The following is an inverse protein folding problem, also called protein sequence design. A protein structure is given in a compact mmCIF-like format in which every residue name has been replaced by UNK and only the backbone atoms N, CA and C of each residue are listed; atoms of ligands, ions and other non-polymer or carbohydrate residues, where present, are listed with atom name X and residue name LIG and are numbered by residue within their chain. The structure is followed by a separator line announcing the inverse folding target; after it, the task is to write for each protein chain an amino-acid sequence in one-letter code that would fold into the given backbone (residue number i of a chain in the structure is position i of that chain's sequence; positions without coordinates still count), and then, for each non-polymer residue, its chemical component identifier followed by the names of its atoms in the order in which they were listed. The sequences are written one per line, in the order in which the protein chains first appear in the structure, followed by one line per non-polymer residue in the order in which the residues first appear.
data_IF_053437736968
#
_entry.id   IF_053437736968
#
_cell.length_a   1.000
_cell.length_b   1.000
_cell.length_c   1.000
_cell.angle_alpha   90.00
_cell.angle_beta   90.00
_cell.angle_gamma   90.00
#
_symmetry.space_group_name_H-M   'P 1'
#
loop_
_entity.id
_entity.type
_entity.pdbx_description
1 polymer ?
#
# COMPACT_ATOMS: atom_id res chain seq x y z
N UNK A 1 32.85 -54.34 22.32
CA UNK A 1 31.78 -54.09 21.52
C UNK A 1 30.80 -53.36 21.66
N UNK A 2 30.68 -51.83 20.67
CA UNK A 2 29.91 -51.57 21.22
C UNK A 2 28.72 -51.33 20.80
N UNK A 3 27.48 -51.44 21.06
CA UNK A 3 26.24 -51.84 20.68
C UNK A 3 25.88 -50.83 20.20
N UNK A 4 25.92 -50.41 19.07
CA UNK A 4 24.80 -48.97 18.52
C UNK A 4 23.70 -49.03 18.82
N UNK A 5 23.53 -47.61 19.52
CA UNK A 5 22.25 -46.82 20.06
C UNK A 5 20.99 -46.98 18.58
N UNK A 6 21.47 -48.31 17.69
CA UNK A 6 20.83 -48.03 16.65
C UNK A 6 19.45 -48.65 16.51
N UNK A 7 19.07 -49.71 17.80
CA UNK A 7 18.08 -50.84 17.48
C UNK A 7 16.71 -50.47 18.52
N UNK A 8 16.80 -49.74 18.90
CA UNK A 8 15.67 -49.19 19.95
C UNK A 8 14.50 -48.16 19.08
N UNK A 9 15.06 -47.62 17.95
CA UNK A 9 13.65 -47.45 17.20
C UNK A 9 12.86 -48.46 16.51
N UNK A 10 12.30 -49.19 16.92
CA UNK A 10 10.90 -49.60 16.07
C UNK A 10 10.43 -48.85 15.19
N UNK A 11 10.75 -49.08 13.72
CA UNK A 11 10.10 -48.09 12.65
C UNK A 11 8.80 -48.56 12.63
N UNK A 12 7.86 -47.74 13.17
CA UNK A 12 6.36 -47.86 13.23
C UNK A 12 5.76 -47.92 11.88
N UNK A 13 4.80 -48.69 11.27
CA UNK A 13 4.40 -49.03 9.85
C UNK A 13 3.57 -47.91 9.96
N UNK A 14 4.03 -47.09 9.19
CA UNK A 14 2.77 -46.39 8.25
C UNK A 14 1.58 -46.69 7.55
N UNK A 15 0.49 -46.81 8.31
CA UNK A 15 -0.88 -46.95 7.49
C UNK A 15 -0.99 -46.46 6.13
N UNK A 16 -1.61 -44.81 6.87
CA UNK A 16 -1.46 -44.12 5.78
C UNK A 16 -1.00 -42.25 6.30
N UNK A 17 -1.54 -41.56 5.66
CA UNK A 17 -1.05 -40.14 5.91
C UNK A 17 -2.32 -39.50 5.47
N UNK A 18 -2.58 -38.57 6.81
CA UNK A 18 -4.11 -37.39 6.47
C UNK A 18 -3.55 -36.15 6.27
N UNK A 19 -3.53 -35.45 4.91
CA UNK A 19 -2.64 -34.18 4.81
C UNK A 19 -3.87 -33.14 5.02
N UNK A 20 -3.54 -32.36 5.27
CA UNK A 20 -3.86 -31.03 5.89
C UNK A 20 -4.59 -30.80 4.77
N UNK A 21 -6.17 -30.16 5.31
CA UNK A 21 -7.33 -29.62 4.46
C UNK A 21 -7.59 -28.11 5.25
N UNK A 22 -7.90 -27.37 4.38
CA UNK A 22 -8.36 -25.75 4.90
C UNK A 22 -9.49 -26.36 5.53
N UNK A 23 -10.50 -26.72 5.07
CA UNK A 23 -11.96 -27.50 5.59
C UNK A 23 -11.70 -27.79 7.09
N UNK A 24 -10.76 -29.05 7.17
CA UNK A 24 -11.19 -30.04 8.59
C UNK A 24 -9.98 -29.06 9.62
N UNK A 25 -8.83 -28.48 8.99
CA UNK A 25 -7.77 -27.69 9.74
C UNK A 25 -6.85 -28.55 10.91
N UNK A 26 -6.86 -29.75 10.17
CA UNK A 26 -5.50 -30.70 10.76
C UNK A 26 -5.37 -31.63 9.52
N UNK A 27 -4.38 -32.21 10.11
CA UNK A 27 -3.65 -33.24 9.34
C UNK A 27 -2.76 -34.32 10.45
N UNK A 28 -2.46 -35.46 9.71
CA UNK A 28 -1.65 -36.91 10.91
C UNK A 28 -1.28 -37.71 9.73
N UNK A 29 -1.12 -38.94 10.58
CA UNK A 29 -0.44 -39.98 9.89
C UNK A 29 -1.48 -41.53 10.72
N UNK A 30 -1.72 -42.17 10.59
CA UNK A 30 -2.30 -43.25 10.90
C UNK A 30 -1.02 -44.35 10.88
N UNK A 31 -1.23 -44.90 12.04
CA UNK A 31 0.02 -46.33 11.85
C UNK A 31 -0.63 -47.40 12.32
N UNK A 32 -0.12 -48.68 11.76
CA UNK A 32 -1.18 -49.87 12.35
C UNK A 32 -0.54 -50.54 13.43
N UNK A 33 0.11 -50.26 13.87
CA UNK A 33 0.70 -50.63 15.68
C UNK A 33 0.48 -49.81 16.62
N UNK A 34 -0.06 -48.95 15.98
CA UNK A 34 -0.36 -47.30 17.30
C UNK A 34 -1.45 -46.34 17.25
N UNK A 35 -1.96 -46.63 15.94
CA UNK A 35 -3.58 -45.87 15.86
C UNK A 35 -2.47 -44.59 15.24
N UNK A 36 -3.75 -43.60 15.87
CA UNK A 36 -3.70 -42.17 14.43
C UNK A 36 -3.09 -41.48 15.24
N UNK A 37 -2.28 -40.52 14.72
CA UNK A 37 -1.73 -39.02 15.42
C UNK A 37 -2.63 -37.83 14.50
N UNK A 38 -2.98 -37.08 14.96
CA UNK A 38 -3.65 -35.49 14.38
C UNK A 38 -3.15 -34.82 15.12
N UNK A 39 -2.75 -33.31 13.96
CA UNK A 39 -2.37 -32.32 14.56
C UNK A 39 -2.59 -30.89 14.01
N UNK A 40 -3.58 -30.37 14.73
CA UNK A 40 -4.26 -29.10 14.27
C UNK A 40 -5.07 -28.18 15.57
N UNK A 41 -5.84 -27.39 15.43
CA UNK A 41 -6.85 -26.31 15.87
C UNK A 41 -7.68 -27.27 16.62
N UNK A 42 -7.63 -27.15 18.33
CA UNK A 42 -8.08 -27.71 19.48
C UNK A 42 -9.85 -27.73 18.78
N UNK A 43 -10.53 -26.94 18.33
CA UNK A 43 -12.05 -27.00 18.22
C UNK A 43 -11.91 -27.93 16.48
N UNK A 44 -11.37 -27.97 16.04
CA UNK A 44 -11.67 -29.16 15.16
C UNK A 44 -11.38 -30.54 15.33
N UNK A 45 -9.88 -30.40 16.00
CA UNK A 45 -9.94 -31.96 16.49
C UNK A 45 -11.20 -32.46 17.75
N UNK A 46 -11.56 -31.54 18.48
CA UNK A 46 -12.63 -32.19 19.43
C UNK A 46 -13.69 -30.97 19.57
N UNK A 47 -14.41 -31.35 18.37
CA UNK A 47 -16.01 -30.81 17.94
C UNK A 47 -16.65 -30.92 19.25
N UNK A 48 -17.41 -31.43 20.37
CA UNK A 48 -17.69 -32.03 21.24
C UNK A 48 -17.40 -31.26 22.18
N UNK A 49 -15.98 -30.87 22.23
CA UNK A 49 -15.62 -29.63 23.50
C UNK A 49 -14.66 -30.17 24.75
N UNK A 50 -13.56 -29.47 25.02
CA UNK A 50 -12.40 -30.02 25.84
C UNK A 50 -12.69 -28.87 26.87
N UNK A 51 -12.85 -28.50 27.56
CA UNK A 51 -13.48 -27.11 28.24
C UNK A 51 -11.83 -27.03 29.45
N UNK A 52 -10.75 -28.20 29.76
CA UNK A 52 -9.50 -27.93 30.02
C UNK A 52 -8.70 -27.41 28.99
N UNK A 53 -8.67 -28.12 28.32
CA UNK A 53 -7.63 -27.87 26.75
C UNK A 53 -8.28 -26.54 26.25
N UNK A 54 -10.01 -26.03 26.15
CA UNK A 54 -9.76 -24.78 25.66
C UNK A 54 -9.41 -23.48 26.35
N UNK A 55 -9.24 -24.16 27.80
CA UNK A 55 -8.87 -22.78 28.55
C UNK A 55 -7.17 -22.80 28.74
N UNK A 56 -6.40 -23.91 28.30
CA UNK A 56 -5.22 -23.84 27.95
C UNK A 56 -4.99 -23.13 26.71
N UNK A 57 -5.52 -23.63 25.66
CA UNK A 57 -5.48 -22.76 24.22
C UNK A 57 -5.72 -21.61 24.47
N UNK A 58 -6.41 -20.77 25.03
CA UNK A 58 -7.08 -19.49 25.56
C UNK A 58 -5.99 -18.32 26.13
N UNK A 59 -5.36 -19.32 27.07
CA UNK A 59 -4.05 -18.16 27.77
C UNK A 59 -3.25 -18.27 26.90
N UNK A 60 -2.78 -19.48 25.97
CA UNK A 60 -1.93 -18.83 25.50
C UNK A 60 -2.16 -17.89 24.09
N UNK A 61 -2.98 -18.36 22.98
CA UNK A 61 -3.40 -17.64 22.62
C UNK A 61 -3.59 -15.97 22.76
N UNK A 62 -3.96 -15.65 24.23
CA UNK A 62 -3.58 -14.44 24.84
C UNK A 62 -2.19 -13.67 24.72
N UNK A 63 -1.47 -14.35 25.09
CA UNK A 63 0.28 -14.22 24.92
C UNK A 63 0.23 -14.27 23.39
N UNK A 64 -0.43 -14.56 22.75
CA UNK A 64 -0.32 -14.13 20.92
C UNK A 64 0.82 -15.88 20.67
N UNK A 65 0.46 -16.44 20.72
CA UNK A 65 0.85 -17.82 20.78
C UNK A 65 -0.16 -18.74 19.59
N UNK A 66 0.20 -18.71 18.37
CA UNK A 66 -0.53 -19.77 17.62
C UNK A 66 -0.43 -21.37 18.11
N UNK A 67 -1.16 -21.94 18.89
CA UNK A 67 -1.86 -23.34 19.44
C UNK A 67 -2.27 -24.26 18.65
N UNK A 68 -1.75 -25.37 18.56
CA UNK A 68 -1.74 -26.30 17.97
C UNK A 68 -1.88 -28.17 18.84
N UNK A 69 -2.98 -28.47 18.66
CA UNK A 69 -2.78 -29.75 19.59
C UNK A 69 -2.27 -30.84 19.03
N UNK A 70 -1.49 -31.56 19.26
CA UNK A 70 -1.15 -32.87 19.19
C UNK A 70 -2.27 -33.95 19.71
N UNK A 71 -3.54 -34.73 19.09
CA UNK A 71 -3.55 -35.86 19.59
C UNK A 71 -3.37 -37.24 19.13
N UNK A 72 -3.84 -38.08 19.69
CA UNK A 72 -3.29 -39.61 19.49
C UNK A 72 -4.85 -40.38 19.93
N UNK A 73 -5.18 -41.39 19.08
CA UNK A 73 -6.25 -42.73 19.15
C UNK A 73 -5.64 -43.69 19.50
N UNK A 74 -5.77 -44.46 19.72
CA UNK A 74 -5.33 -46.33 19.82
C UNK A 74 -6.01 -46.72 18.25
N UNK A 75 -6.57 -46.11 17.84
CA UNK A 75 -7.76 -46.52 16.47
C UNK A 75 -7.45 -46.09 15.61
N UNK A 76 -6.65 -47.05 14.17
CA UNK A 76 -6.49 -46.60 13.20
C UNK A 76 -7.92 -45.88 12.36
N UNK A 77 -7.93 -44.87 11.95
CA UNK A 77 -8.89 -43.56 11.21
C UNK A 77 -9.30 -44.36 10.02
N UNK A 78 -10.32 -44.56 9.38
CA UNK A 78 -10.84 -44.49 7.84
C UNK A 78 -10.32 -43.13 7.25
N UNK A 79 -9.58 -43.25 6.45
CA UNK A 79 -8.91 -42.10 5.35
C UNK A 79 -8.88 -41.24 6.39
N UNK A 80 -9.74 -39.72 6.12
CA UNK A 80 -9.13 -38.99 6.87
C UNK A 80 -10.17 -38.14 7.95
N UNK A 81 -11.20 -39.05 8.43
CA UNK A 81 -12.18 -39.24 9.49
C UNK A 81 -11.61 -38.93 11.20
N UNK A 82 -12.29 -38.31 11.60
CA UNK A 82 -11.34 -38.02 12.96
C UNK A 82 -11.57 -39.84 14.01
N UNK A 83 -10.79 -40.27 14.60
CA UNK A 83 -11.24 -41.76 14.44
C UNK A 83 -11.59 -41.28 16.30
N UNK A 84 -12.39 -42.42 16.84
CA UNK A 84 -12.91 -42.17 17.95
C UNK A 84 -11.86 -42.77 19.26
N UNK A 85 -12.40 -41.76 20.37
CA UNK A 85 -11.27 -41.94 21.47
C UNK A 85 -10.11 -40.69 21.01
N UNK A 86 -10.16 -39.99 20.42
CA UNK A 86 -9.27 -38.91 20.40
C UNK A 86 -8.65 -38.40 21.22
N UNK A 87 -8.02 -38.40 21.95
CA UNK A 87 -7.10 -37.60 23.27
C UNK A 87 -5.63 -36.93 23.42
N UNK A 88 -6.23 -35.56 24.09
CA UNK A 88 -4.96 -34.91 23.51
C UNK A 88 -3.28 -35.45 24.28
N UNK A 89 -2.53 -35.12 23.57
CA UNK A 89 -1.04 -35.96 23.90
C UNK A 89 0.05 -34.58 24.43
N UNK A 90 -0.47 -33.38 23.68
CA UNK A 90 0.41 -32.21 23.71
C UNK A 90 0.54 -30.95 22.85
N UNK A 91 0.55 -29.74 23.11
CA UNK A 91 0.72 -28.67 22.80
C UNK A 91 1.63 -28.18 22.08
N UNK A 92 1.50 -27.86 20.67
CA UNK A 92 2.92 -27.52 19.98
C UNK A 92 2.62 -25.62 20.07
N UNK A 93 3.03 -24.80 20.90
CA UNK A 93 3.15 -23.37 20.61
C UNK A 93 3.89 -22.75 19.49
N UNK A 94 3.60 -21.88 18.49
CA UNK A 94 4.26 -21.51 17.57
C UNK A 94 4.01 -19.76 17.61
N UNK A 95 5.68 -19.02 17.63
CA UNK A 95 5.04 -17.86 18.01
C UNK A 95 6.12 -17.08 16.36
N UNK A 96 5.17 -16.10 16.15
CA UNK A 96 5.96 -15.20 15.14
C UNK A 96 6.59 -14.37 15.64
N UNK A 97 7.91 -14.45 15.49
CA UNK A 97 8.84 -13.47 15.28
C UNK A 97 8.52 -12.35 14.38
N UNK A 98 7.93 -11.11 15.51
CA UNK A 98 7.60 -9.84 14.61
C UNK A 98 8.85 -9.26 14.24
N UNK A 99 9.26 -8.15 13.07
CA UNK A 99 10.54 -7.99 12.34
C UNK A 99 10.43 -6.52 13.13
N UNK A 100 11.93 -6.17 13.66
CA UNK A 100 12.27 -5.40 14.51
C UNK A 100 11.85 -3.70 13.93
N UNK A 101 11.42 -4.02 12.94
CA UNK A 101 11.20 -2.45 11.95
C UNK A 101 9.75 -2.47 12.00
N UNK A 102 8.78 -3.18 12.35
CA UNK A 102 7.31 -3.25 12.22
C UNK A 102 6.40 -1.96 12.70
N UNK A 103 6.99 -1.93 14.58
CA UNK A 103 6.62 -0.57 15.32
C UNK A 103 6.71 0.61 14.19
N UNK A 104 8.22 1.07 13.97
CA UNK A 104 8.12 2.14 13.60
C UNK A 104 7.66 2.46 12.12
N UNK A 105 7.34 1.05 11.25
CA UNK A 105 6.96 1.35 10.10
C UNK A 105 5.54 1.32 10.08
N UNK A 106 4.95 0.83 11.27
CA UNK A 106 3.03 1.28 11.50
C UNK A 106 3.04 2.59 11.89
N UNK A 107 3.96 3.22 13.48
CA UNK A 107 3.79 4.59 13.75
C UNK A 107 4.04 5.93 12.21
N UNK A 108 4.86 5.50 11.85
CA UNK A 108 5.29 6.20 9.99
C UNK A 108 3.75 6.47 9.36
N UNK A 109 3.07 5.18 9.00
CA UNK A 109 1.87 5.22 8.40
C UNK A 109 0.68 6.18 9.26
N UNK A 110 0.76 5.68 10.75
CA UNK A 110 -0.50 6.30 11.60
C UNK A 110 -0.15 7.80 11.68
N UNK A 111 1.50 8.16 11.55
CA UNK A 111 1.83 9.89 11.47
C UNK A 111 1.34 10.12 10.46
N UNK A 112 1.02 10.01 9.15
CA UNK A 112 0.60 10.26 7.99
C UNK A 112 -1.28 10.13 7.81
N UNK A 113 -1.61 9.68 9.02
CA UNK A 113 -2.92 9.99 9.00
C UNK A 113 -3.77 8.40 8.26
N UNK A 114 -2.62 7.28 8.16
CA UNK A 114 -2.93 6.21 7.31
C UNK A 114 -4.02 4.98 8.49
N UNK A 115 -5.30 4.97 8.36
CA UNK A 115 -5.97 4.11 9.33
C UNK A 115 -5.70 2.21 9.15
N UNK A 116 -4.89 1.62 9.49
CA UNK A 116 -4.37 0.70 9.77
C UNK A 116 -4.98 -0.51 10.19
N UNK A 117 -5.70 -1.59 9.31
CA UNK A 117 -6.30 -2.74 9.58
C UNK A 117 -5.21 -4.10 9.33
N UNK A 118 -5.59 -4.94 10.36
CA UNK A 118 -4.97 -6.27 10.46
C UNK A 118 -6.14 -7.48 10.20
N UNK A 119 -5.93 -8.25 8.64
CA UNK A 119 -7.13 -8.91 8.53
C UNK A 119 -6.31 -10.47 8.80
N UNK A 120 -6.58 -11.34 9.18
CA UNK A 120 -5.65 -12.89 9.12
C UNK A 120 -7.00 -14.01 8.54
N UNK A 121 -6.34 -15.08 8.46
CA UNK A 121 -7.54 -16.54 8.35
C UNK A 121 -6.99 -17.15 10.13
N UNK A 122 -6.48 -16.19 11.12
CA UNK A 122 -6.04 -17.00 12.33
C UNK A 122 -6.97 -16.69 13.13
N UNK A 123 -7.16 -17.43 14.66
CA UNK A 123 -7.87 -16.74 15.62
C UNK A 123 -7.43 -15.12 16.02
N UNK A 124 -8.90 -14.94 16.07
CA UNK A 124 -8.72 -13.19 16.13
C UNK A 124 -7.93 -12.70 17.70
N UNK A 125 -8.01 -13.49 18.56
CA UNK A 125 -7.53 -12.90 20.60
C UNK A 125 -5.81 -13.32 19.98
N UNK A 126 -5.58 -14.09 18.90
CA UNK A 126 -4.01 -14.35 18.53
C UNK A 126 -3.43 -13.14 17.78
N UNK A 127 -4.26 -12.43 16.47
CA UNK A 127 -4.28 -12.26 15.87
C UNK A 127 -3.75 -10.45 16.54
N UNK A 128 -5.05 -10.26 17.37
CA UNK A 128 -4.78 -9.17 18.28
C UNK A 128 -3.61 -9.03 19.12
N UNK A 129 -3.46 -9.68 19.87
CA UNK A 129 -2.03 -10.38 20.58
C UNK A 129 -0.97 -9.81 19.90
N UNK A 130 -0.51 -10.41 18.75
CA UNK A 130 0.41 -10.33 17.81
C UNK A 130 0.47 -8.45 17.67
N UNK A 131 -0.62 -8.18 16.75
CA UNK A 131 -0.82 -6.65 16.42
C UNK A 131 -0.50 -5.51 16.90
N UNK A 132 -0.99 -6.24 18.65
CA UNK A 132 -0.46 -5.16 20.11
C UNK A 132 1.30 -5.42 19.88
N UNK A 133 1.61 -6.23 19.87
CA UNK A 133 2.92 -6.58 19.99
C UNK A 133 4.10 -5.76 18.82
N UNK A 134 3.23 -5.51 17.45
CA UNK A 134 3.32 -5.04 16.83
C UNK A 134 3.89 -3.40 16.84
N UNK A 135 2.69 -3.14 17.72
CA UNK A 135 2.26 -1.55 17.67
C UNK A 135 1.69 -0.96 17.53
N UNK A 136 0.62 -2.26 16.51
CA UNK A 136 -0.83 -1.58 16.08
C UNK A 136 -1.66 -0.69 17.19
N UNK A 137 -1.75 0.47 16.87
CA UNK A 137 -2.99 1.13 17.49
C UNK A 137 -4.58 0.25 17.83
N UNK A 138 -5.44 0.43 18.70
CA UNK A 138 -6.72 0.02 18.74
C UNK A 138 -6.54 -1.30 18.71
N UNK A 139 -5.27 -2.27 18.40
CA UNK A 139 -5.44 -3.34 18.51
C UNK A 139 -6.30 -4.69 19.27
N UNK A 140 -6.88 -3.74 20.46
CA UNK A 140 -7.73 -4.87 21.65
C UNK A 140 -9.05 -4.52 20.40
N UNK A 141 -9.37 -3.86 19.75
CA UNK A 141 -10.59 -3.51 18.97
C UNK A 141 -10.58 -4.57 17.91
N UNK A 142 -10.87 -6.17 17.99
CA UNK A 142 -10.90 -7.07 16.98
C UNK A 142 -12.44 -7.68 17.39
N UNK A 143 -12.28 -8.71 15.79
CA UNK A 143 -13.70 -9.30 15.65
C UNK A 143 -13.35 -10.31 15.34
N UNK A 144 -14.10 -11.37 15.24
CA UNK A 144 -14.15 -12.80 14.40
C UNK A 144 -15.08 -12.60 13.19
N UNK A 145 -14.33 -12.63 12.36
CA UNK A 145 -15.20 -12.76 10.92
C UNK A 145 -16.21 -13.32 10.61
N UNK A 146 -16.18 -14.44 11.16
CA UNK A 146 -17.65 -15.48 11.74
C UNK A 146 -18.59 -15.31 11.89
N UNK A 147 -18.78 -14.07 12.55
CA UNK A 147 -19.96 -13.18 13.13
C UNK A 147 -20.46 -12.65 11.59
N UNK A 148 -19.78 -11.76 11.18
CA UNK A 148 -20.13 -10.92 10.05
C UNK A 148 -20.73 -11.57 8.71
N UNK A 149 -22.34 -11.28 8.66
CA UNK A 149 -23.04 -12.44 7.85
C UNK A 149 -23.53 -11.24 6.83
N UNK A 150 -23.77 -10.13 6.82
CA UNK A 150 -24.52 -9.67 6.01
C UNK A 150 -23.86 -8.24 5.76
N UNK A 151 -23.65 -7.75 4.82
CA UNK A 151 -22.85 -6.14 4.08
C UNK A 151 -23.31 -5.18 5.18
N UNK A 152 -24.27 -4.87 5.47
CA UNK A 152 -24.65 -3.47 6.85
C UNK A 152 -23.96 -4.19 8.03
N UNK A 153 -23.55 -5.28 8.47
CA UNK A 153 -22.31 -5.70 9.47
C UNK A 153 -20.96 -5.63 8.90
N UNK A 154 -21.08 -5.80 7.65
CA UNK A 154 -19.33 -5.42 7.38
C UNK A 154 -19.22 -3.88 7.20
N UNK A 155 -20.14 -3.30 6.70
CA UNK A 155 -19.89 -1.52 6.77
C UNK A 155 -19.49 -1.12 8.50
N UNK A 156 -20.78 -1.61 9.45
CA UNK A 156 -20.29 -1.19 10.32
C UNK A 156 -19.32 -1.82 10.83
N UNK A 157 -18.47 -2.88 10.70
CA UNK A 157 -17.51 -3.83 11.21
C UNK A 157 -15.33 -3.30 10.58
N UNK A 158 -15.72 -2.26 9.61
CA UNK A 158 -14.60 -1.78 9.28
C UNK A 158 -14.42 -0.86 9.72
N UNK A 159 -15.38 -0.14 9.93
CA UNK A 159 -15.59 1.10 10.49
C UNK A 159 -14.85 1.05 12.10
N UNK A 160 -15.33 0.30 13.21
CA UNK A 160 -15.27 0.50 14.12
C UNK A 160 -13.82 -0.41 14.52
N UNK A 161 -13.15 -1.92 13.69
CA UNK A 161 -12.61 -2.61 13.97
C UNK A 161 -11.45 -2.02 13.60
N UNK A 162 -10.15 -2.62 13.92
CA UNK A 162 -8.84 -2.66 13.70
C UNK A 162 -8.00 -3.79 12.99
N UNK A 163 -8.33 -4.64 14.22
CA UNK A 163 -7.99 -6.18 13.52
C UNK A 163 -9.49 -7.30 13.46
N UNK A 164 -9.37 -8.18 12.10
CA UNK A 164 -10.20 -9.13 11.68
C UNK A 164 -9.64 -10.48 11.74
N UNK A 165 -10.13 -11.87 12.78
CA UNK A 165 -9.75 -13.06 12.27
C UNK A 165 -10.62 -13.62 11.76
N UNK A 166 -10.14 -15.18 11.44
CA UNK A 166 -11.02 -16.29 10.57
C UNK A 166 -11.74 -15.53 9.60
N UNK A 167 -10.78 -14.94 8.73
CA UNK A 167 -11.45 -13.76 7.69
C UNK A 167 -10.82 -15.36 6.37
N UNK A 168 -12.09 -15.26 5.35
CA UNK A 168 -12.06 -15.79 4.25
C UNK A 168 -11.77 -14.69 3.15
N UNK A 169 -11.68 -15.54 2.09
CA UNK A 169 -10.84 -14.57 1.02
C UNK A 169 -12.28 -13.74 0.00
N UNK A 170 -13.25 -14.02 0.30
CA UNK A 170 -14.57 -13.59 -0.25
C UNK A 170 -14.65 -11.97 0.85
N UNK A 171 -14.65 -12.40 2.11
CA UNK A 171 -14.85 -11.63 3.27
C UNK A 171 -14.11 -10.46 3.02
N UNK A 172 -12.48 -10.94 2.80
CA UNK A 172 -11.14 -9.71 2.13
C UNK A 172 -11.86 -8.81 1.21
N UNK A 173 -12.24 -9.47 0.17
CA UNK A 173 -12.59 -8.45 -0.79
C UNK A 173 -13.63 -7.75 -0.15
N UNK A 174 -14.36 -8.25 0.24
CA UNK A 174 -16.34 -7.40 0.81
C UNK A 174 -15.71 -6.23 1.74
N UNK A 175 -14.76 -6.57 2.55
CA UNK A 175 -13.89 -5.37 3.51
C UNK A 175 -13.56 -3.88 2.33
N UNK A 176 -12.47 -4.55 1.72
CA UNK A 176 -12.23 -3.64 0.59
C UNK A 176 -13.20 -2.62 0.14
N UNK A 177 -14.02 -3.52 -0.37
CA UNK A 177 -15.20 -2.71 -0.99
C UNK A 177 -15.82 -1.79 -0.43
N UNK A 178 -16.30 -2.30 0.56
CA UNK A 178 -16.73 -1.68 2.06
C UNK A 178 -16.34 -0.40 2.28
N UNK A 179 -14.94 -0.23 2.25
CA UNK A 179 -14.24 0.69 2.70
C UNK A 179 -14.50 1.76 1.71
N UNK A 180 -13.90 1.39 0.73
CA UNK A 180 -14.17 2.13 -1.00
C UNK A 180 -15.74 2.71 -0.79
N UNK A 181 -16.86 2.16 -0.61
CA UNK A 181 -17.97 2.47 -1.11
C UNK A 181 -18.21 3.49 0.32
N UNK A 182 -17.39 3.74 1.63
CA UNK A 182 -17.12 4.78 2.39
C UNK A 182 -16.15 5.91 1.66
N UNK A 183 -15.72 5.89 0.41
CA UNK A 183 -15.24 6.96 -0.12
C UNK A 183 -13.22 6.91 0.71
N UNK A 184 -12.83 5.94 0.93
CA UNK A 184 -11.59 5.76 1.32
C UNK A 184 -10.94 5.16 0.52
N UNK A 185 -9.59 5.61 0.32
CA UNK A 185 -8.50 4.95 -0.69
C UNK A 185 -8.19 4.20 0.10
N UNK A 186 -8.23 2.76 -0.61
CA UNK A 186 -7.44 1.69 0.10
C UNK A 186 -6.54 1.00 -0.46
N UNK A 187 -5.15 1.02 0.03
CA UNK A 187 -4.18 0.27 -0.32
C UNK A 187 -4.38 -1.44 0.97
N UNK A 188 -3.89 -2.57 -0.29
CA UNK A 188 -3.94 -3.59 0.44
C UNK A 188 -3.04 -4.48 -0.03
N UNK A 189 -1.86 -4.91 1.64
CA UNK A 189 -0.63 -6.10 0.88
C UNK A 189 -1.52 -7.46 1.69
N UNK A 190 -0.51 -8.01 1.04
CA UNK A 190 -0.64 -9.49 0.99
C UNK A 190 -0.05 -10.58 0.35
N UNK A 191 0.42 -12.12 0.22
CA UNK A 191 1.42 -12.76 -0.61
C UNK A 191 0.68 -14.19 -0.69
N UNK A 192 -0.39 -14.30 -0.19
CA UNK A 192 -1.15 -15.72 -0.57
C UNK A 192 -2.13 -15.89 -1.53
N UNK A 193 -2.50 -16.98 -2.23
CA UNK A 193 -3.64 -16.86 -3.17
C UNK A 193 -4.80 -16.90 -2.70
N UNK A 194 -5.47 -16.32 -0.78
CA UNK A 194 -6.33 -16.01 -0.61
C UNK A 194 -6.10 -14.43 -0.40
N UNK A 195 -5.23 -13.75 -1.13
CA UNK A 195 -5.51 -11.95 -0.88
C UNK A 195 -5.75 -11.76 -2.30
N UNK A 196 -5.78 -12.44 -3.31
CA UNK A 196 -5.77 -12.41 -4.64
C UNK A 196 -6.90 -11.58 -4.90
N UNK A 197 -8.30 -11.86 -4.18
CA UNK A 197 -9.51 -11.06 -4.49
C UNK A 197 -9.51 -9.72 -4.46
N UNK A 198 -8.93 -9.65 -3.10
CA UNK A 198 -8.68 -8.22 -2.47
C UNK A 198 -7.70 -7.26 -3.03
N UNK A 199 -6.68 -7.81 -2.93
CA UNK A 199 -5.62 -7.01 -3.75
C UNK A 199 -6.08 -6.53 -5.20
N UNK A 200 -6.77 -7.65 -6.05
CA UNK A 200 -7.54 -6.53 -7.33
C UNK A 200 -8.39 -6.16 -7.34
N UNK A 201 -9.32 -6.12 -6.23
CA UNK A 201 -9.76 -4.61 -5.72
C UNK A 201 -9.92 -3.51 -5.37
N UNK A 202 -8.38 -3.25 -4.18
CA UNK A 202 -7.92 -2.65 -3.82
C UNK A 202 -7.38 -1.20 -5.06
N UNK A 203 -7.60 -0.24 -4.61
CA UNK A 203 -6.89 1.05 -5.31
C UNK A 203 -4.92 1.20 -5.04
N UNK A 204 -4.71 0.55 -4.49
CA UNK A 204 -3.30 0.33 -4.25
C UNK A 204 -2.82 -1.28 -4.24
N UNK A 205 -2.49 -2.08 -4.49
CA UNK A 205 -1.84 -3.35 -4.36
C UNK A 205 -0.42 -4.14 -4.00
N UNK A 206 0.05 -4.36 -2.80
CA UNK A 206 1.25 -4.57 -2.68
C UNK A 206 1.46 -6.25 -2.16
N UNK A 207 2.28 -6.64 -3.25
CA UNK A 207 2.77 -8.39 -3.04
C UNK A 207 4.30 -8.66 -2.69
N UNK A 208 4.35 -9.64 -1.68
CA UNK A 208 5.94 -9.87 -0.92
C UNK A 208 6.70 -10.94 -2.61
N UNK A 209 7.54 -10.85 -2.68
CA UNK A 209 8.19 -11.42 -3.53
C UNK A 209 8.51 -12.68 -3.52
N UNK A 210 8.43 -13.36 -2.21
CA UNK A 210 8.23 -14.55 -1.60
C UNK A 210 6.67 -15.18 -1.57
N UNK A 211 5.67 -14.11 -1.59
CA UNK A 211 4.34 -14.42 -2.12
C UNK A 211 4.13 -15.38 -3.10
N UNK A 212 2.63 -15.69 -3.31
CA UNK A 212 1.95 -16.31 -4.45
C UNK A 212 2.29 -15.88 -6.25
N UNK A 213 2.66 -16.30 -6.75
CA UNK A 213 2.81 -16.10 -8.36
C UNK A 213 1.75 -15.44 -8.76
N UNK A 214 0.78 -15.51 -8.19
CA UNK A 214 -1.17 -15.13 -8.63
C UNK A 214 -1.07 -13.74 -7.50
N UNK A 215 -0.64 -13.87 -6.57
CA UNK A 215 -0.58 -12.60 -5.82
C UNK A 215 0.34 -11.60 -6.73
N UNK A 216 1.46 -11.95 -7.04
CA UNK A 216 2.71 -10.58 -7.67
C UNK A 216 2.10 -10.51 -9.18
N UNK A 217 1.46 -11.25 -9.95
CA UNK A 217 1.02 -11.11 -10.87
C UNK A 217 -0.12 -9.77 -11.35
N UNK A 218 -0.96 -9.19 -10.13
CA UNK A 218 -2.07 -8.49 -10.15
C UNK A 218 -1.82 -7.15 -9.17
N UNK A 219 -0.46 -7.50 -8.55
CA UNK A 219 -0.06 -6.22 -7.27
C UNK A 219 0.23 -5.24 -8.20
N UNK A 220 -0.15 -3.71 -7.91
CA UNK A 220 0.68 -2.77 -8.16
C UNK A 220 2.32 -2.56 -8.03
N UNK A 221 2.58 -2.85 -6.94
CA UNK A 221 3.83 -2.76 -5.85
C UNK A 221 4.32 -4.17 -5.87
N UNK A 222 5.58 -4.75 -6.17
CA UNK A 222 6.02 -5.95 -5.57
C UNK A 222 7.56 -5.69 -4.75
N UNK A 223 7.38 -5.91 -3.28
CA UNK A 223 8.49 -5.78 -2.77
C UNK A 223 9.31 -7.14 -2.67
N UNK A 224 10.74 -6.53 -3.19
CA UNK A 224 11.58 -7.64 -3.62
C UNK A 224 12.41 -8.43 -2.94
N UNK A 225 12.21 -7.42 -1.35
CA UNK A 225 12.97 -8.26 0.06
C UNK A 225 11.87 -8.25 0.34
N UNK A 226 10.85 -8.64 0.42
CA UNK A 226 9.57 -9.12 1.04
C UNK A 226 9.32 -8.76 2.33
N UNK A 227 10.17 -7.18 2.21
CA UNK A 227 9.86 -6.26 3.58
C UNK A 227 9.16 -5.20 3.52
N UNK A 228 8.12 -5.24 4.52
CA UNK A 228 7.00 -3.90 4.15
C UNK A 228 7.77 -2.49 4.88
N UNK A 229 8.49 -3.03 5.62
CA UNK A 229 9.41 -1.81 6.45
C UNK A 229 10.34 -0.64 4.64
N UNK A 230 10.35 -1.43 3.56
CA UNK A 230 10.42 0.06 2.79
C UNK A 230 9.44 0.65 1.92
N UNK A 231 8.20 0.43 2.43
CA UNK A 231 6.72 1.60 2.04
C UNK A 231 7.09 2.68 2.74
N UNK A 232 7.85 3.45 3.83
CA UNK A 232 8.09 4.70 3.79
C UNK A 232 8.69 5.07 2.81
N UNK A 233 9.74 4.65 2.44
CA UNK A 233 10.21 5.12 1.10
C UNK A 233 10.16 5.11 -0.10
N UNK A 234 9.36 4.10 -0.44
CA UNK A 234 8.26 3.77 -1.81
C UNK A 234 7.28 5.33 -1.09
N UNK A 235 6.71 5.27 -0.34
CA UNK A 235 5.77 6.56 -0.26
C UNK A 235 6.41 8.23 -0.53
N UNK A 236 7.89 8.34 -0.05
CA UNK A 236 8.35 8.81 -0.28
C UNK A 236 9.07 9.36 -1.20
N UNK A 237 9.51 8.78 -2.63
CA UNK A 237 9.82 8.70 -3.79
C UNK A 237 8.71 8.89 -4.33
N UNK A 238 7.39 8.26 -4.18
CA UNK A 238 5.72 8.91 -5.17
C UNK A 238 5.90 10.31 -4.77
N UNK A 239 6.16 11.01 -3.62
CA UNK A 239 5.52 12.26 -3.29
C UNK A 239 6.43 12.84 -4.09
N UNK A 240 8.25 12.77 -4.05
CA UNK A 240 9.02 13.29 -4.80
C UNK A 240 8.42 13.63 -6.20
N UNK A 241 7.92 12.60 -7.09
CA UNK A 241 7.70 12.67 -7.97
C UNK A 241 6.55 13.10 -8.74
N UNK A 242 5.42 12.66 -8.16
CA UNK A 242 4.00 13.77 -7.97
C UNK A 242 4.55 15.47 -8.08
N UNK A 243 5.07 15.77 -6.76
CA UNK A 243 5.72 17.20 -6.13
C UNK A 243 6.33 17.75 -7.74
N UNK A 244 7.36 16.86 -8.30
CA UNK A 244 8.29 17.72 -9.22
C UNK A 244 7.30 17.43 -10.27
N UNK A 245 6.64 16.32 -10.74
CA UNK A 245 5.81 16.75 -12.25
C UNK A 245 4.56 18.02 -11.81
N UNK A 246 4.56 18.01 -10.62
CA UNK A 246 3.61 19.39 -10.69
C UNK A 246 3.89 20.56 -10.87
N UNK A 247 5.40 20.85 -10.07
CA UNK A 247 6.22 22.02 -10.56
C UNK A 247 6.27 21.88 -12.28
N UNK A 248 6.99 21.02 -12.61
CA UNK A 248 7.06 20.85 -14.13
C UNK A 248 5.30 21.32 -15.18
N UNK A 249 4.90 20.82 -14.66
CA UNK A 249 3.71 20.71 -15.16
C UNK A 249 2.78 22.68 -15.20
N UNK A 250 3.03 23.25 -14.21
CA UNK A 250 3.07 24.81 -13.82
C UNK A 250 3.54 25.18 -14.74
N UNK A 251 5.05 25.23 -14.83
CA UNK A 251 6.00 25.96 -15.68
C UNK A 251 5.48 25.50 -17.37
N UNK A 252 5.26 24.85 -18.05
CA UNK A 252 4.78 24.77 -19.41
C UNK A 252 2.95 24.98 -19.36
N UNK A 253 2.30 24.97 -18.16
CA UNK A 253 1.08 25.62 -18.45
C UNK A 253 1.61 27.03 -18.54
N UNK A 254 2.08 27.71 -17.62
CA UNK A 254 2.58 29.09 -17.98
C UNK A 254 2.93 29.71 -19.20
N UNK A 255 3.85 28.52 -20.15
CA UNK A 255 4.35 29.36 -21.39
C UNK A 255 2.61 29.16 -22.35
N UNK A 256 2.05 28.34 -21.99
CA UNK A 256 0.98 27.76 -23.11
C UNK A 256 0.06 29.14 -22.46
N UNK A 257 -0.68 29.36 -21.40
CA UNK A 257 -1.77 30.26 -21.02
C UNK A 257 -1.06 31.49 -21.73
N UNK A 258 -0.16 31.53 -21.37
CA UNK A 258 0.99 33.33 -21.67
C UNK A 258 1.16 33.40 -23.16
N UNK A 259 1.10 32.30 -24.54
CA UNK A 259 0.92 32.25 -25.47
C UNK A 259 -0.43 32.48 -26.05
N UNK A 260 -1.10 31.72 -25.18
CA UNK A 260 -2.94 31.86 -25.89
C UNK A 260 -3.03 33.41 -25.71
N UNK A 261 -2.96 34.46 -23.92
CA UNK A 261 -3.50 35.46 -23.97
C UNK A 261 -2.84 36.50 -25.01
N UNK A 262 -1.64 36.29 -24.86
CA UNK A 262 -0.38 37.39 -26.19
C UNK A 262 -1.73 37.43 -27.43
N UNK A 263 -1.66 35.81 -28.00
CA UNK A 263 -2.38 35.77 -29.69
C UNK A 263 -3.70 36.58 -29.22
N UNK A 264 -4.70 36.27 -28.42
CA UNK A 264 -5.59 36.79 -28.73
C UNK A 264 -5.70 38.61 -28.34
N UNK A 265 -4.77 38.70 -27.59
CA UNK A 265 -4.33 40.62 -27.28
C UNK A 265 -3.94 41.02 -28.97
N UNK A 266 -3.17 40.32 -29.54
CA UNK A 266 -2.59 40.92 -30.63
C UNK A 266 -3.43 40.67 -31.57
N UNK A 267 -4.14 39.49 -31.93
CA UNK A 267 -5.62 39.57 -32.60
C UNK A 267 -6.22 40.86 -32.49
N UNK A 268 -6.68 40.82 -31.34
CA UNK A 268 -8.24 42.09 -30.67
C UNK A 268 -7.21 43.55 -30.98
N UNK A 269 -5.86 43.86 -31.00
CA UNK A 269 -5.29 45.05 -31.34
C UNK A 269 -4.76 45.46 -32.88
N UNK A 270 -5.08 44.09 -33.66
CA UNK A 270 -4.58 44.17 -34.93
C UNK A 270 -3.23 43.81 -35.22
N UNK A 271 -2.29 44.17 -34.08
CA UNK A 271 -0.80 43.68 -34.09
C UNK A 271 -0.28 42.24 -34.50
N UNK A 272 0.80 42.42 -35.05
CA UNK A 272 1.13 41.20 -35.04
C UNK A 272 2.42 40.54 -33.86
N UNK A 273 2.02 39.09 -33.80
CA UNK A 273 2.54 38.43 -32.55
C UNK A 273 3.92 38.50 -32.99
N UNK A 274 4.75 38.86 -31.04
CA UNK A 274 6.37 39.94 -31.76
C UNK A 274 7.17 38.45 -31.36
N UNK A 275 6.77 37.24 -31.51
CA UNK A 275 7.76 36.35 -31.30
C UNK A 275 8.08 35.77 -32.70
N UNK A 276 9.48 35.21 -33.12
CA UNK A 276 9.56 34.02 -34.25
C UNK A 276 9.44 32.96 -33.56
N UNK A 277 9.30 31.92 -34.25
CA UNK A 277 9.32 30.65 -33.54
C UNK A 277 10.39 29.80 -33.31
N UNK A 278 11.60 30.41 -33.57
CA UNK A 278 12.84 30.26 -33.36
C UNK A 278 13.32 30.68 -31.71
N UNK A 279 12.61 31.94 -31.39
CA UNK A 279 12.61 32.70 -30.20
C UNK A 279 12.17 31.92 -29.25
N UNK A 280 10.66 31.41 -29.92
CA UNK A 280 9.81 30.79 -28.71
C UNK A 280 10.76 29.43 -28.29
N UNK A 281 11.21 28.38 -29.73
CA UNK A 281 12.32 27.23 -29.12
C UNK A 281 13.25 27.76 -28.25
N UNK A 282 14.12 28.80 -28.33
CA UNK A 282 15.33 29.14 -27.71
C UNK A 282 14.22 29.44 -25.76
N UNK A 283 13.44 30.43 -25.75
CA UNK A 283 12.93 30.64 -24.25
C UNK A 283 12.33 28.98 -23.71
N UNK A 284 11.86 28.05 -24.75
CA UNK A 284 11.66 26.72 -24.62
C UNK A 284 12.50 26.01 -23.92
N UNK A 285 13.86 26.11 -24.46
CA UNK A 285 14.54 25.43 -24.08
C UNK A 285 15.62 25.92 -22.76
N UNK A 286 15.88 27.10 -22.79
CA UNK A 286 16.64 27.70 -21.60
C UNK A 286 15.78 28.14 -20.26
N UNK A 287 14.52 29.03 -20.55
CA UNK A 287 13.50 29.02 -19.44
C UNK A 287 12.65 28.09 -19.03
N UNK A 288 12.17 27.33 -19.10
CA UNK A 288 11.30 25.90 -18.98
C UNK A 288 12.17 24.77 -18.98
N UNK A 289 12.47 24.13 -20.44
CA UNK A 289 13.21 22.98 -20.06
C UNK A 289 14.41 22.88 -19.15
N UNK A 290 15.71 23.65 -19.19
CA UNK A 290 16.59 23.43 -18.45
C UNK A 290 16.30 23.47 -16.68
N UNK A 291 15.54 24.83 -16.73
CA UNK A 291 15.28 24.82 -15.10
C UNK A 291 13.96 23.35 -14.89
N UNK A 292 12.90 23.17 -15.44
CA UNK A 292 12.19 21.73 -14.83
C UNK A 292 13.18 20.37 -15.08
N UNK A 293 14.45 20.61 -15.83
CA UNK A 293 15.15 19.55 -15.05
C UNK A 293 15.81 19.08 -14.26
N UNK A 294 16.18 20.38 -13.95
CA UNK A 294 16.85 20.68 -12.81
C UNK A 294 15.64 20.67 -11.31
N UNK A 295 15.03 21.38 -11.19
CA UNK A 295 13.77 21.28 -10.53
C UNK A 295 13.07 19.52 -10.40
N UNK A 296 13.31 19.04 -11.27
CA UNK A 296 13.00 17.10 -11.50
C UNK A 296 13.46 16.81 -10.99
N UNK A 297 15.07 17.31 -9.82
CA UNK A 297 15.82 16.12 -9.44
C UNK A 297 15.95 16.78 -7.68
N UNK A 298 15.00 17.97 -7.25
CA UNK A 298 14.87 18.07 -6.59
C UNK A 298 14.00 17.08 -4.96
N UNK A 299 14.63 16.62 -4.07
CA UNK A 299 13.80 16.14 -3.11
C UNK A 299 12.89 16.75 -2.22
N UNK A 300 11.75 16.96 -2.78
CA UNK A 300 10.65 17.66 -2.66
C UNK A 300 9.21 15.84 -1.88
N UNK A 301 9.24 15.63 -0.33
CA UNK A 301 8.85 14.79 0.11
C UNK A 301 7.49 15.61 1.09
N UNK A 302 6.86 16.97 0.43
CA UNK A 302 5.52 17.13 1.00
C UNK A 302 4.39 16.35 0.83
N UNK A 303 3.46 16.37 0.80
CA UNK A 303 2.15 15.51 1.68
C UNK A 303 1.39 15.89 0.36
N UNK A 304 0.97 15.32 -0.88
CA UNK A 304 0.48 15.40 -1.90
C UNK A 304 -0.94 15.63 -1.59
N UNK A 305 -2.28 16.97 -1.57
CA UNK A 305 -3.37 16.96 -1.63
C UNK A 305 -3.90 16.90 -3.00
N UNK A 306 -5.19 16.31 -2.20
CA UNK A 306 -5.95 16.13 -4.19
C UNK A 306 -6.23 17.01 -4.51
N UNK A 307 -5.68 18.09 -4.76
CA UNK A 307 -6.16 19.32 -5.92
C UNK A 307 -4.83 19.59 -6.53
N UNK A 308 -4.26 18.35 -7.22
CA UNK A 308 -3.19 18.64 -8.30
C UNK A 308 -3.93 19.70 -9.41
N UNK A 309 -4.54 19.49 -10.07
CA UNK A 309 -4.84 20.59 -11.35
C UNK A 309 -5.05 21.96 -10.63
N UNK A 310 -6.32 22.32 -9.44
CA UNK A 310 -6.06 23.57 -9.37
C UNK A 310 -4.83 24.19 -8.87
N UNK A 311 -4.01 23.25 -7.90
CA UNK A 311 -2.43 23.92 -7.56
C UNK A 311 -2.43 24.17 -8.88
N UNK A 312 -1.37 23.61 -10.22
CA UNK A 312 -1.14 24.14 -11.27
C UNK A 312 -1.68 25.13 -11.68
N UNK A 313 -2.78 24.95 -11.69
CA UNK A 313 -3.87 26.30 -12.32
C UNK A 313 -3.27 27.52 -11.65
N UNK A 314 -3.56 27.49 -10.34
CA UNK A 314 -2.94 28.67 -9.31
C UNK A 314 -2.00 28.96 -9.25
N UNK A 315 -1.33 28.30 -9.39
CA UNK A 315 0.63 29.22 -9.93
C UNK A 315 0.76 29.61 -11.10
N UNK A 316 0.33 28.39 -12.19
CA UNK A 316 0.27 29.15 -13.96
C UNK A 316 -0.05 30.08 -14.23
N UNK A 317 -1.71 30.62 -14.00
CA UNK A 317 -2.32 31.57 -14.13
C UNK A 317 -1.90 33.01 -13.88
N UNK A 318 -2.07 33.37 -12.80
CA UNK A 318 -1.10 34.65 -12.39
C UNK A 318 0.18 35.09 -13.24
N UNK A 319 1.38 34.19 -13.08
CA UNK A 319 2.25 34.54 -13.48
C UNK A 319 2.38 34.28 -15.07
N UNK A 320 1.47 34.00 -15.93
CA UNK A 320 1.03 33.67 -17.40
C UNK A 320 0.58 35.52 -17.54
N UNK A 321 -0.39 35.53 -17.01
CA UNK A 321 -0.84 37.52 -16.89
C UNK A 321 0.03 38.19 -16.77
N UNK A 322 0.81 37.78 -15.39
CA UNK A 322 2.10 38.67 -15.53
C UNK A 322 2.87 38.63 -16.24
N UNK A 323 3.31 37.91 -17.37
CA UNK A 323 4.14 37.75 -18.35
C UNK A 323 3.43 38.65 -19.72
N UNK A 324 2.46 38.41 -19.55
CA UNK A 324 1.65 38.69 -20.80
C UNK A 324 1.30 40.27 -20.54
N UNK A 325 1.28 40.43 -19.38
CA UNK A 325 1.14 42.27 -19.35
C UNK A 325 2.52 43.11 -19.37
N UNK A 326 3.65 42.62 -18.80
CA UNK A 326 4.33 42.79 -19.11
C UNK A 326 5.09 43.08 -20.71
N UNK A 327 4.69 42.14 -20.85
CA UNK A 327 4.97 41.77 -22.98
C UNK A 327 4.19 42.69 -23.45
N UNK A 328 3.11 42.81 -23.49
CA UNK A 328 2.17 43.97 -23.72
C UNK A 328 2.97 45.55 -23.68
N UNK A 329 3.49 45.73 -22.47
CA UNK A 329 3.87 47.13 -21.97
C UNK A 329 4.96 47.16 -23.14
N UNK A 330 5.73 46.67 -23.18
CA UNK A 330 7.36 46.46 -23.60
C UNK A 330 6.35 46.52 -25.58
N UNK A 331 5.67 46.12 -25.79
CA UNK A 331 4.99 46.27 -27.29
C UNK A 331 4.69 47.68 -27.09
N UNK A 332 3.99 48.14 -26.33
CA UNK A 332 3.08 49.20 -26.60
C UNK A 332 4.11 50.41 -26.53
N UNK A 333 5.13 50.56 -25.91
CA UNK A 333 6.31 51.57 -25.36
C UNK A 333 7.61 51.31 -26.90
N UNK A 334 7.77 50.24 -27.49
CA UNK A 334 8.60 49.82 -28.75
C UNK A 334 7.70 50.82 -29.99
N UNK A 335 6.35 50.33 -29.86
CA UNK A 335 5.32 50.79 -31.25
C UNK A 335 5.31 52.57 -31.07
N UNK A 336 4.96 53.01 -29.78
CA UNK A 336 4.90 54.70 -29.68
C UNK A 336 6.14 55.49 -29.57
N UNK A 337 6.87 54.85 -29.01
CA UNK A 337 8.47 56.05 -28.70
C UNK A 337 9.61 55.30 -29.92
N UNK A 338 9.88 54.06 -30.25
CA UNK A 338 10.92 53.32 -30.94
C UNK A 338 10.96 53.33 -32.52
N UNK A 339 9.54 53.06 -33.00
CA UNK A 339 9.27 52.71 -34.03
C UNK A 339 9.92 51.86 -34.92
N UNK A 340 10.60 50.79 -33.64
CA UNK A 340 11.52 49.30 -34.66
C UNK A 340 11.21 48.42 -34.36
N UNK A 341 10.58 47.19 -35.16
CA UNK A 341 10.28 45.84 -35.07
C UNK A 341 11.70 44.89 -34.73
N UNK A 342 12.70 45.43 -34.81
CA UNK A 342 13.80 44.61 -34.18
C UNK A 342 13.71 44.91 -33.21
N UNK A 343 13.93 45.83 -32.64
CA UNK A 343 14.04 46.51 -30.94
C UNK A 343 13.12 45.36 -30.26
N UNK A 344 11.60 45.58 -30.83
CA UNK A 344 10.43 45.50 -30.15
C UNK A 344 10.43 43.26 -30.44
N UNK A 345 10.90 42.68 -30.74
CA UNK A 345 11.39 41.59 -30.90
C UNK A 345 12.40 40.85 -29.69
N UNK A 346 13.66 41.40 -29.62
CA UNK A 346 14.48 41.44 -28.81
C UNK A 346 14.00 41.67 -27.11
N UNK A 347 13.62 42.90 -27.11
CA UNK A 347 12.94 43.37 -25.91
C UNK A 347 11.98 42.59 -25.46
N UNK A 348 10.89 41.97 -26.23
CA UNK A 348 10.25 40.87 -25.55
C UNK A 348 10.86 39.40 -25.42
N UNK A 349 11.51 39.24 -25.84
CA UNK A 349 12.34 37.86 -25.69
C UNK A 349 13.28 38.08 -24.56
N UNK A 350 13.92 38.92 -24.05
CA UNK A 350 14.79 39.12 -23.46
C UNK A 350 13.52 39.24 -21.75
N UNK A 351 12.70 40.38 -22.37
CA UNK A 351 11.46 40.21 -20.56
C UNK A 351 10.94 39.05 -20.49
N UNK A 352 10.70 38.22 -21.41
CA UNK A 352 9.53 36.88 -21.29
C UNK A 352 10.59 36.03 -20.44
N UNK A 353 12.21 36.08 -21.09
CA UNK A 353 13.00 34.84 -20.53
C UNK A 353 13.69 35.77 -18.88
N UNK A 354 13.64 36.73 -18.57
CA UNK A 354 13.66 37.61 -17.76
C UNK A 354 12.83 36.96 -16.68
N UNK A 355 11.17 37.26 -16.88
CA UNK A 355 10.16 37.23 -15.57
C UNK A 355 10.09 35.49 -15.63
N UNK A 356 10.01 34.54 -16.76
CA UNK A 356 9.85 33.09 -16.42
C UNK A 356 11.24 32.80 -16.11
N UNK A 357 12.29 33.12 -15.57
CA UNK A 357 13.26 33.06 -14.72
C UNK A 357 13.35 33.48 -13.18
N UNK A 358 12.84 34.73 -13.25
CA UNK A 358 12.26 34.75 -11.95
C UNK A 358 11.15 34.02 -10.94
N UNK A 359 10.20 33.94 -12.17
CA UNK A 359 9.37 32.72 -11.14
C UNK A 359 9.88 31.42 -10.30
N UNK A 360 11.08 31.06 -11.30
CA UNK A 360 12.26 29.91 -11.01
C UNK A 360 12.59 30.23 -8.85
N UNK A 361 13.20 31.47 -9.44
CA UNK A 361 14.22 32.20 -8.37
C UNK A 361 13.10 32.28 -6.89
N UNK A 362 11.80 32.39 -6.84
CA UNK A 362 10.90 33.45 -6.18
C UNK A 362 10.04 32.36 -5.91
N UNK A 363 9.91 30.64 -6.10
CA UNK A 363 9.54 29.63 -5.50
C UNK A 363 10.28 29.61 -3.96
N UNK A 364 9.94 29.32 -3.18
CA UNK A 364 10.62 28.89 -2.02
C UNK A 364 11.07 27.59 -1.99
N UNK A 365 12.47 27.29 -2.43
CA UNK A 365 12.94 26.28 -1.85
C UNK A 365 12.77 26.35 -0.09
N UNK A 366 11.69 25.42 0.11
CA UNK A 366 11.39 25.09 1.19
C UNK A 366 12.24 24.17 2.35
N UNK A 367 13.06 24.33 2.76
CA UNK A 367 13.80 23.43 3.73
C UNK A 367 13.63 22.21 4.18
#
# INVERSE_FOLDING_TARGET
GSRGLGDVYKRQELDHVIPFSSDRKYSGAAFTDTGTYLMGAAQFLFPEGNPELMEYCGRFAEEGLRVLVLAHSVNVSEGAELPEGLEPVGLLLITDVIRAEAPDTLAYFESQGVDLKVISGDDPVTVSAIARRAGLKNAEHYIDATTITTQEQMDEAVAEYSVFGRVTPQQKQAMVKSLQAQKHTVAMTGDGVNDVLALKEADCSIAMAEGSDAAKNIANVVLLDSNFAAMPEIVNQGRRVVNNIRTAASMFLIKTIFSVLLSLITIFFGDSYPFEPIQMSLISACAVGIPTFLLAQENNYEKIDHTFLRHVFMNAFPAAVTITGCVFSVMLVCQNVYHSNAMLNTACVLVTGWNLSLIHISEPTRP
#
